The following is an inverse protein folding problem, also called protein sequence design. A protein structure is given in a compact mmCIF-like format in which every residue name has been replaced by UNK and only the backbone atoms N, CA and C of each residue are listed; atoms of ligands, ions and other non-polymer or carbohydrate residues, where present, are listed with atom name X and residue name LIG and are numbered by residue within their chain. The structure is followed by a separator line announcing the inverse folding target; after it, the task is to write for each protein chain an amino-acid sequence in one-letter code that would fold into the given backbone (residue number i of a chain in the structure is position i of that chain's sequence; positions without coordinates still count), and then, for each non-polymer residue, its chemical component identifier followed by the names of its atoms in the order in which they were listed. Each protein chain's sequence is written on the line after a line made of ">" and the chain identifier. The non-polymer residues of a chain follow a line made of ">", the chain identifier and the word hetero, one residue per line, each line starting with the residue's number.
data_IF_171332745338
#
_entry.id   IF_171332745338
#
_cell.length_a   1.000
_cell.length_b   1.000
_cell.length_c   1.000
_cell.angle_alpha   90.00
_cell.angle_beta   90.00
_cell.angle_gamma   90.00
#
_symmetry.space_group_name_H-M   'P 1'
#
loop_
_entity.id
_entity.type
_entity.pdbx_description
1 polymer ?
#
# COMPACT_ATOMS: atom_id res chain seq x y z
N UNK A 1 -2.65 -7.86 -0.03
CA UNK A 1 -0.82 -8.48 -0.27
C UNK A 1 -0.52 -6.91 0.12
N UNK A 2 0.31 -7.04 1.24
CA UNK A 2 1.34 -5.90 1.46
C UNK A 2 2.90 -5.84 1.15
N UNK A 3 3.36 -5.09 0.15
CA UNK A 3 4.68 -5.10 -0.37
C UNK A 3 5.53 -4.76 0.12
N UNK A 4 6.33 -5.39 1.00
CA UNK A 4 7.57 -4.53 2.21
C UNK A 4 9.10 -5.00 1.80
N UNK A 5 8.98 -5.48 0.88
CA UNK A 5 10.16 -5.20 0.10
C UNK A 5 10.95 -4.10 -0.32
N UNK A 6 12.38 -3.71 -0.72
CA UNK A 6 13.23 -2.78 -0.79
C UNK A 6 12.53 -2.30 -2.01
N UNK A 7 12.25 -1.17 -2.49
CA UNK A 7 11.24 -0.16 -3.38
C UNK A 7 11.90 -0.78 -5.09
N UNK A 8 13.62 -0.87 -5.11
CA UNK A 8 14.02 -1.36 -6.40
C UNK A 8 13.90 -2.44 -6.86
N UNK A 9 13.48 -3.09 -6.37
CA UNK A 9 12.95 -4.82 -6.01
C UNK A 9 11.32 -4.95 -6.37
N UNK A 10 10.25 -3.99 -5.48
CA UNK A 10 8.87 -4.25 -5.83
C UNK A 10 8.39 -4.16 -7.36
N UNK A 11 9.05 -3.73 -8.16
CA UNK A 11 8.42 -4.01 -9.22
C UNK A 11 8.25 -4.82 -10.45
N UNK A 12 9.78 -5.27 -10.38
CA UNK A 12 10.32 -6.85 -10.80
C UNK A 12 9.11 -7.83 -10.13
N UNK A 13 9.27 -7.97 -8.78
CA UNK A 13 8.57 -9.12 -7.56
C UNK A 13 7.17 -8.68 -8.14
N UNK A 14 6.39 -7.54 -8.58
CA UNK A 14 5.36 -7.65 -8.46
C UNK A 14 4.86 -7.93 -10.10
N UNK A 15 5.52 -8.03 -11.12
CA UNK A 15 5.51 -8.52 -12.32
C UNK A 15 5.52 -9.72 -12.30
N UNK A 16 6.89 -10.56 -11.49
CA UNK A 16 7.08 -11.93 -11.91
C UNK A 16 6.03 -12.90 -10.59
N UNK A 17 5.55 -12.09 -9.83
CA UNK A 17 5.25 -13.50 -8.94
C UNK A 17 3.97 -13.14 -8.12
N UNK A 18 3.72 -11.16 -8.35
CA UNK A 18 2.04 -10.97 -7.36
C UNK A 18 0.46 -10.92 -8.62
N UNK A 19 1.67 -10.20 -9.24
CA UNK A 19 0.68 -10.01 -10.64
C UNK A 19 -0.04 -11.29 -11.25
N UNK A 20 0.28 -12.47 -11.97
CA UNK A 20 -0.21 -13.67 -11.97
C UNK A 20 -1.06 -14.24 -11.04
N UNK A 21 -0.75 -13.87 -10.16
CA UNK A 21 -1.37 -14.52 -8.61
C UNK A 21 -2.94 -13.68 -8.20
N UNK A 22 -2.60 -12.58 -8.71
CA UNK A 22 -3.77 -11.56 -8.46
C UNK A 22 -5.30 -11.53 -8.78
N UNK A 23 -6.07 -11.47 -7.96
CA UNK A 23 -7.39 -12.15 -8.00
C UNK A 23 -8.34 -10.62 -7.90
N UNK A 24 -9.66 -10.46 -8.70
CA UNK A 24 -10.34 -9.29 -8.51
C UNK A 24 -11.40 -9.31 -6.92
N UNK A 25 -11.28 -7.71 -6.91
CA UNK A 25 -10.99 -7.72 -5.06
C UNK A 25 -10.39 -7.68 -4.25
N UNK A 26 -8.75 -8.68 -4.64
CA UNK A 26 -7.69 -8.07 -3.92
C UNK A 26 -7.56 -6.31 -3.90
N UNK A 27 -6.73 -6.23 -2.55
CA UNK A 27 -6.26 -4.93 -2.35
C UNK A 27 -4.56 -5.31 -2.34
N UNK A 28 -4.05 -4.23 -2.94
CA UNK A 28 -2.52 -4.24 -2.90
C UNK A 28 -2.22 -3.14 -1.53
N UNK A 29 -1.02 -3.13 -0.71
CA UNK A 29 -1.00 -1.89 0.50
C UNK A 29 0.46 -2.14 -0.05
N UNK A 30 1.07 -0.55 0.55
CA UNK A 30 2.56 -0.38 0.30
C UNK A 30 2.69 0.27 1.44
N UNK A 31 4.04 0.57 1.98
CA UNK A 31 4.76 1.17 3.29
C UNK A 31 5.25 2.85 2.72
N UNK A 32 5.30 2.79 1.45
CA UNK A 32 6.29 3.98 0.75
C UNK A 32 5.58 4.04 -0.40
N UNK A 33 5.08 5.62 -0.90
CA UNK A 33 4.65 5.91 -2.24
C UNK A 33 5.07 5.29 -3.88
N UNK A 34 6.39 5.43 -3.44
CA UNK A 34 7.21 5.38 -4.64
C UNK A 34 6.87 4.88 -5.82
N UNK A 35 7.09 3.20 -5.92
CA UNK A 35 6.61 2.42 -7.15
C UNK A 35 5.25 2.99 -7.71
N UNK A 36 4.56 3.44 -6.79
CA UNK A 36 3.20 3.75 -7.82
C UNK A 36 2.89 5.46 -8.03
N UNK A 37 3.58 6.38 -7.15
CA UNK A 37 3.98 7.35 -7.64
C UNK A 37 4.23 7.93 -9.33
N UNK A 38 5.87 7.36 -8.85
CA UNK A 38 6.26 7.43 -10.35
C UNK A 38 5.88 6.13 -11.37
N UNK A 39 4.86 5.57 -10.81
CA UNK A 39 4.49 4.49 -12.25
C UNK A 39 5.33 3.67 -12.50
N UNK A 40 6.13 3.11 -11.84
CA UNK A 40 6.72 1.80 -11.94
C UNK A 40 6.24 0.40 -11.49
N UNK A 41 5.06 0.29 -10.64
CA UNK A 41 3.98 -0.37 -10.76
C UNK A 41 2.59 0.38 -10.90
N UNK A 42 2.13 -0.71 -11.92
CA UNK A 42 0.54 0.27 -12.34
C UNK A 42 -0.34 -1.10 -12.44
N UNK A 43 -1.00 -0.97 -11.23
CA UNK A 43 -2.42 -2.09 -10.78
C UNK A 43 -3.40 -1.99 -11.62
N UNK A 44 -3.57 -2.96 -12.05
CA UNK A 44 -5.35 -3.11 -12.63
C UNK A 44 -6.43 -2.56 -11.90
N UNK A 45 -7.58 -1.85 -12.43
CA UNK A 45 -8.18 -1.27 -12.26
C UNK A 45 -9.45 -1.87 -11.27
N UNK A 46 -8.87 -3.47 -10.99
CA UNK A 46 -10.23 -4.69 -10.30
C UNK A 46 -9.43 -4.37 -8.93
N UNK A 47 -8.28 -4.40 -8.58
CA UNK A 47 -8.08 -4.27 -7.38
C UNK A 47 -8.12 -2.81 -6.56
N UNK A 48 -8.27 -3.02 -5.06
CA UNK A 48 -7.78 -1.75 -4.73
C UNK A 48 -6.80 -1.45 -4.37
N UNK A 49 -5.89 -0.27 -4.10
CA UNK A 49 -4.54 0.21 -3.50
C UNK A 49 -4.32 0.93 -2.67
N UNK A 50 -4.14 0.79 -1.99
CA UNK A 50 -3.35 1.84 -0.81
C UNK A 50 -2.08 1.66 -0.25
N UNK A 51 -1.70 3.09 1.12
CA UNK A 51 -0.88 2.98 1.85
C UNK A 51 -1.24 3.20 2.81
N UNK A 52 -0.09 2.60 3.76
CA UNK A 52 -0.21 2.51 5.44
C UNK A 52 1.30 2.62 5.43
N UNK A 53 1.82 4.12 6.15
CA UNK A 53 3.23 4.51 5.93
C UNK A 53 3.79 4.85 7.51
N UNK A 54 4.38 4.34 8.14
CA UNK A 54 4.58 4.37 9.44
C UNK A 54 5.84 5.73 9.37
N UNK A 55 6.21 6.55 9.97
CA UNK A 55 6.83 7.51 10.05
C UNK A 55 8.14 7.51 10.97
N UNK A 56 9.14 6.06 10.94
CA UNK A 56 10.00 5.87 11.58
C UNK A 56 10.54 4.29 10.79
N UNK A 57 11.81 4.07 11.46
CA UNK A 57 12.00 3.07 11.27
C UNK A 57 11.02 1.18 12.18
N UNK A 58 11.48 0.39 11.29
CA UNK A 58 10.55 -0.89 11.62
C UNK A 58 10.72 -1.08 13.02
N UNK A 59 12.28 -1.24 13.55
CA UNK A 59 12.21 -1.30 14.74
C UNK A 59 11.84 -1.01 15.61
N UNK A 60 11.70 0.22 15.90
CA UNK A 60 10.95 1.14 16.23
C UNK A 60 9.48 1.22 16.67
N UNK A 61 8.47 1.33 15.48
CA UNK A 61 7.29 0.68 15.29
C UNK A 61 7.09 -0.65 15.78
N UNK A 62 8.12 -2.21 16.30
CA UNK A 62 8.00 -2.88 16.52
C UNK A 62 8.32 -2.98 18.17
N UNK A 63 8.83 -2.06 19.07
CA UNK A 63 9.14 -1.57 20.08
C UNK A 63 8.29 -1.04 20.68
N UNK A 64 7.65 0.12 19.84
CA UNK A 64 6.58 1.19 20.74
C UNK A 64 5.69 -0.36 20.79
N UNK A 65 5.12 -0.88 19.68
CA UNK A 65 3.64 -1.22 19.99
C UNK A 65 3.74 -2.63 20.90
N UNK A 66 5.07 -3.16 21.27
CA UNK A 66 5.11 -3.81 22.60
C UNK A 66 5.19 -2.74 24.03
N UNK A 67 5.38 -2.04 23.88
CA UNK A 67 4.89 -0.68 24.16
C UNK A 67 3.66 -0.56 25.01
N UNK A 68 2.98 -0.79 24.05
CA UNK A 68 0.87 -0.48 24.00
C UNK A 68 1.17 1.07 23.61
N UNK A 69 2.43 1.50 22.69
CA UNK A 69 2.12 3.06 21.93
C UNK A 69 2.39 2.74 20.39
N UNK A 70 2.38 3.71 19.46
CA UNK A 70 2.60 4.07 18.13
C UNK A 70 3.15 4.67 17.67
N UNK A 71 4.09 4.51 15.90
CA UNK A 71 4.52 5.58 15.43
C UNK A 71 3.11 6.22 15.08
N UNK A 72 3.45 7.85 14.54
CA UNK A 72 2.60 8.27 13.54
C UNK A 72 2.42 7.56 12.08
N UNK A 73 1.69 7.66 11.92
CA UNK A 73 1.60 6.84 10.37
C UNK A 73 0.28 7.56 9.11
N UNK A 74 0.64 7.71 8.00
CA UNK A 74 -0.03 8.45 6.77
C UNK A 74 -0.79 6.58 6.17
N UNK A 75 -2.07 7.08 5.75
CA UNK A 75 -2.42 6.47 5.18
C UNK A 75 -3.46 7.25 4.03
N UNK A 76 -2.83 6.46 3.06
CA UNK A 76 -3.40 7.12 1.78
C UNK A 76 -4.34 5.74 0.40
N UNK A 77 -4.94 6.36 -0.22
CA UNK A 77 -5.98 5.29 -1.07
C UNK A 77 -5.64 5.95 -2.36
N UNK A 78 -5.19 5.35 -2.97
CA UNK A 78 -4.64 5.51 -4.67
C UNK A 78 -5.95 5.41 -5.45
N UNK A 79 -5.71 3.86 -5.18
CA UNK A 79 -6.95 3.39 -6.38
C UNK A 79 -8.67 2.76 -5.23
N UNK A 80 -9.48 2.65 -5.96
CA UNK A 80 -10.79 1.90 -5.13
C UNK A 80 -11.24 0.99 -6.33
N UNK A 81 -11.51 -0.30 -6.32
CA UNK A 81 -11.82 -0.54 -7.44
C UNK A 81 -13.30 -0.70 -7.29
N UNK A 82 -14.24 -0.87 -8.32
CA UNK A 82 -15.76 -0.33 -8.64
C UNK A 82 -16.70 -1.39 -7.84
N UNK A 83 -16.02 -2.14 -6.77
CA UNK A 83 -16.72 -2.38 -5.10
C UNK A 83 -16.72 -1.87 -4.35
N UNK A 84 -15.55 -1.08 -4.11
CA UNK A 84 -15.66 -0.47 -3.09
C UNK A 84 -15.81 1.25 -2.89
N UNK A 85 -16.29 1.17 -4.08
CA UNK A 85 -16.94 3.08 -4.06
C UNK A 85 -18.18 3.65 -3.00
N UNK A 86 -18.98 2.18 -2.23
CA UNK A 86 -19.56 2.28 -1.83
C UNK A 86 -19.18 2.31 0.16
N UNK A 87 -18.17 2.17 0.64
CA UNK A 87 -17.54 2.51 1.94
C UNK A 87 -16.94 3.44 2.46
N UNK A 88 -17.01 4.11 2.99
CA UNK A 88 -17.06 5.61 3.48
C UNK A 88 -15.20 5.68 4.07
N UNK A 89 -14.48 6.92 3.66
CA UNK A 89 -13.75 7.20 4.40
C UNK A 89 -13.52 8.86 3.89
N UNK A 90 -14.26 10.33 4.54
CA UNK A 90 -14.38 11.44 3.52
C UNK A 90 -12.51 11.86 4.36
N UNK A 91 -11.53 11.99 2.80
CA UNK A 91 -10.51 12.52 3.10
C UNK A 91 -9.24 12.02 2.50
N UNK A 92 -9.76 11.05 1.30
CA UNK A 92 -8.21 10.01 0.50
C UNK A 92 -8.22 11.29 -0.31
N UNK A 93 -7.11 11.73 -0.47
CA UNK A 93 -6.00 12.70 -1.34
C UNK A 93 -5.46 11.62 -2.33
N UNK A 94 -5.65 11.64 -3.28
CA UNK A 94 -4.84 11.16 -4.42
C UNK A 94 -2.86 11.66 -4.03
N UNK A 95 -2.25 10.64 -4.75
CA UNK A 95 -0.78 10.62 -3.90
C UNK A 95 -0.34 11.70 -4.91
N UNK A 96 -0.62 12.67 -4.46
CA UNK A 96 0.35 13.77 -4.95
C UNK A 96 1.07 14.35 -4.07
#
# INVERSE_FOLDING_TARGET
>A
IQILVPDEFQAKLYQTDILPLLKKGNALGFSHGFNIHFHQIVPPQWVDVFMVAPKGPGVLLRRTYQEGKGVPCLIAIEQRNQSGKNRLYPGSRHWD
#
